data_IF_594581686134
#
_entry.id   IF_594581686134
#
_cell.length_a   1.000
_cell.length_b   1.000
_cell.length_c   1.000
_cell.angle_alpha   90.00
_cell.angle_beta   90.00
_cell.angle_gamma   90.00
#
_symmetry.space_group_name_H-M   'P 1'
#
loop_
_entity.id
_entity.type
_entity.pdbx_description
1 polymer ?
#
# COMPACT_ATOMS: atom_id res chain seq x y z
N UNK A 1 20.22 3.81 -8.90
CA UNK A 1 20.72 3.67 -7.11
C UNK A 1 19.64 4.08 -6.74
N UNK A 2 19.13 3.29 -5.40
CA UNK A 2 17.93 2.48 -4.90
C UNK A 2 17.76 3.78 -3.79
N UNK A 3 16.26 3.95 -3.98
CA UNK A 3 15.31 5.14 -3.49
C UNK A 3 16.47 5.09 -1.84
N UNK A 4 15.65 3.83 -1.40
CA UNK A 4 16.21 3.92 0.02
C UNK A 4 16.83 2.48 0.07
N UNK A 5 18.26 2.67 0.98
CA UNK A 5 18.97 2.25 1.35
C UNK A 5 18.41 1.21 2.19
N UNK A 6 19.24 -0.24 3.13
CA UNK A 6 19.04 -0.95 4.00
C UNK A 6 19.13 -0.02 5.77
N UNK A 7 20.14 0.91 5.23
CA UNK A 7 20.07 1.84 6.54
C UNK A 7 19.31 2.94 6.43
N UNK A 8 18.21 2.70 7.23
CA UNK A 8 17.13 3.73 7.14
C UNK A 8 17.29 4.63 8.53
N UNK A 9 17.63 6.01 8.05
CA UNK A 9 17.92 6.88 9.36
C UNK A 9 16.31 7.80 9.41
N UNK A 10 15.70 6.98 10.75
CA UNK A 10 14.34 7.66 11.13
C UNK A 10 14.66 8.55 12.90
N UNK A 11 13.98 9.97 12.73
CA UNK A 11 14.03 10.77 13.72
C UNK A 11 13.90 9.78 14.91
N UNK A 12 14.39 9.84 16.34
CA UNK A 12 14.36 9.08 17.25
C UNK A 12 12.77 9.31 17.45
N UNK A 13 12.35 8.42 18.04
CA UNK A 13 10.49 8.75 18.80
C UNK A 13 11.35 7.91 20.17
N UNK A 14 10.98 8.45 21.24
CA UNK A 14 11.25 7.21 22.26
C UNK A 14 10.52 6.62 23.34
N UNK A 15 9.05 6.35 22.85
CA UNK A 15 8.10 5.35 22.86
C UNK A 15 7.25 5.24 21.82
N UNK A 16 5.96 4.24 22.47
CA UNK A 16 5.42 3.80 21.23
C UNK A 16 4.27 4.11 21.01
N UNK A 17 4.05 5.73 21.75
CA UNK A 17 2.47 6.36 21.38
C UNK A 17 3.07 7.23 20.32
N UNK A 18 4.18 7.71 20.27
CA UNK A 18 4.77 8.76 19.65
C UNK A 18 5.03 8.08 18.22
N UNK A 19 5.34 6.70 17.95
CA UNK A 19 5.75 5.84 16.66
C UNK A 19 4.30 5.46 15.90
N UNK A 20 3.42 5.10 16.73
CA UNK A 20 2.23 5.06 16.61
C UNK A 20 1.57 6.67 16.18
N UNK A 21 1.63 7.85 16.57
CA UNK A 21 1.57 9.27 15.79
C UNK A 21 1.93 9.63 15.09
N UNK A 22 3.19 9.07 14.48
CA UNK A 22 3.97 9.07 12.98
C UNK A 22 3.32 8.28 11.98
N UNK A 23 2.89 7.12 12.36
CA UNK A 23 2.20 5.83 11.73
C UNK A 23 0.66 7.02 11.23
N UNK A 24 -0.17 7.58 11.92
CA UNK A 24 -1.05 8.10 12.35
C UNK A 24 -1.05 9.67 10.96
N UNK A 25 0.18 9.95 11.76
CA UNK A 25 0.52 11.24 10.53
C UNK A 25 0.47 10.74 9.15
N UNK A 26 1.47 9.51 8.99
CA UNK A 26 1.37 9.79 7.05
C UNK A 26 0.32 8.77 6.81
N UNK A 27 -0.80 8.25 7.24
CA UNK A 27 -1.65 7.56 6.91
C UNK A 27 -2.80 8.69 6.31
N UNK A 28 -2.64 9.72 7.29
CA UNK A 28 -3.58 11.11 7.03
C UNK A 28 -2.50 11.77 5.94
N UNK A 29 -1.38 11.64 5.47
CA UNK A 29 -0.97 11.81 4.52
C UNK A 29 -1.22 11.54 2.87
N UNK A 30 -1.21 10.22 3.33
CA UNK A 30 -1.45 9.20 2.03
C UNK A 30 -3.42 9.25 1.77
N UNK A 31 -4.11 9.61 2.83
CA UNK A 31 -5.50 9.84 2.73
C UNK A 31 -6.16 10.72 1.77
N UNK A 32 -4.93 12.33 1.95
CA UNK A 32 -5.40 13.38 1.45
C UNK A 32 -4.50 13.72 -0.20
N UNK A 33 -3.80 12.59 -0.43
CA UNK A 33 -2.75 12.78 -1.64
C UNK A 33 -3.77 12.77 -2.97
N UNK A 34 -4.48 11.85 -3.34
CA UNK A 34 -6.11 12.03 -4.68
C UNK A 34 -6.89 13.30 -4.48
N UNK A 35 -6.39 14.35 -3.70
CA UNK A 35 -7.16 15.52 -3.32
C UNK A 35 -6.73 16.61 -4.04
N UNK A 36 -4.97 16.31 -4.09
CA UNK A 36 -4.86 17.22 -5.30
C UNK A 36 -4.67 17.26 -6.29
N UNK A 37 -4.78 15.78 -6.76
CA UNK A 37 -4.83 15.12 -8.34
C UNK A 37 -6.43 15.12 -9.10
N UNK A 38 -7.53 14.72 -8.05
CA UNK A 38 -8.53 14.20 -8.63
C UNK A 38 -10.16 14.93 -8.52
N UNK A 39 -9.63 15.99 -7.57
CA UNK A 39 -10.74 17.30 -7.81
C UNK A 39 -10.63 18.25 -8.87
N UNK A 40 -11.91 17.81 -9.27
CA UNK A 40 -13.02 18.17 -8.61
C UNK A 40 -14.00 16.66 -8.96
N UNK A 41 -15.10 17.03 -8.18
CA UNK A 41 -16.23 15.98 -8.58
C UNK A 41 -17.40 15.48 -9.22
N UNK A 42 -17.07 14.08 -9.69
CA UNK A 42 -17.81 14.03 -10.83
C UNK A 42 -16.33 13.56 -12.07
N UNK A 43 -15.11 13.98 -11.94
CA UNK A 43 -14.16 13.73 -12.37
C UNK A 43 -14.49 12.33 -13.27
N UNK A 44 -14.24 12.22 -14.42
CA UNK A 44 -13.51 10.72 -15.00
C UNK A 44 -12.14 10.35 -14.53
N UNK A 45 -12.10 8.91 -14.27
CA UNK A 45 -11.12 8.26 -13.77
C UNK A 45 -10.92 6.97 -14.60
N UNK A 46 -9.40 7.18 -15.48
CA UNK A 46 -8.97 5.65 -16.11
C UNK A 46 -8.88 4.94 -15.22
N UNK A 47 -9.31 3.16 -15.83
CA UNK A 47 -9.50 2.42 -14.68
C UNK A 47 -8.13 2.26 -14.12
N UNK A 48 -7.16 2.35 -14.40
CA UNK A 48 -5.55 2.52 -14.09
C UNK A 48 -5.93 3.34 -12.14
N UNK A 49 -6.61 4.33 -12.90
CA UNK A 49 -6.27 5.29 -11.10
C UNK A 49 -7.39 4.73 -10.60
N UNK A 50 -8.35 3.71 -10.61
CA UNK A 50 -9.07 3.22 -9.57
C UNK A 50 -8.05 2.38 -8.47
N UNK A 51 -6.68 2.01 -9.52
CA UNK A 51 -5.93 1.46 -8.24
C UNK A 51 -5.44 2.24 -7.36
N UNK A 52 -5.18 3.45 -7.39
CA UNK A 52 -4.25 4.80 -6.36
C UNK A 52 -5.66 4.76 -5.39
N UNK A 53 -6.60 4.92 -5.86
CA UNK A 53 -7.50 5.13 -4.41
C UNK A 53 -7.77 3.66 -4.09
N UNK A 54 -8.07 2.83 -4.52
CA UNK A 54 -7.79 1.27 -3.64
C UNK A 54 -6.60 1.75 -2.81
N UNK A 55 -5.15 1.49 -3.13
CA UNK A 55 -4.18 1.57 -2.31
C UNK A 55 -3.99 2.84 -1.10
N UNK A 56 -5.16 4.19 -1.66
CA UNK A 56 -5.11 4.79 -0.71
C UNK A 56 -5.75 4.28 0.44
N UNK A 57 -7.08 3.59 0.64
CA UNK A 57 -8.02 3.05 1.39
C UNK A 57 -7.19 1.77 2.46
N UNK A 58 -6.56 0.78 1.24
CA UNK A 58 -5.75 -0.12 1.91
C UNK A 58 -4.68 0.32 2.45
N UNK A 59 -4.13 1.18 2.09
CA UNK A 59 -3.06 1.86 3.32
C UNK A 59 -3.78 2.24 4.46
N UNK A 60 -4.70 3.22 4.58
CA UNK A 60 -5.44 3.85 5.80
C UNK A 60 -5.96 2.54 6.32
N UNK A 61 -6.29 1.99 5.98
CA UNK A 61 -7.24 0.43 6.41
C UNK A 61 -6.00 -0.19 7.17
N UNK A 62 -5.13 -0.52 6.71
CA UNK A 62 -4.16 -1.31 7.53
C UNK A 62 -3.48 -0.53 8.64
N UNK A 63 -3.28 1.02 8.11
CA UNK A 63 -2.87 1.48 9.51
C UNK A 63 -3.80 1.30 10.36
N UNK A 64 -4.75 1.66 10.60
CA UNK A 64 -6.12 1.91 11.52
C UNK A 64 -5.71 0.32 12.04
N UNK A 65 -6.16 -0.97 11.61
CA UNK A 65 -6.17 -1.90 11.96
C UNK A 65 -4.32 -2.37 12.83
N UNK A 66 -3.08 -2.25 12.27
CA UNK A 66 -2.13 -1.98 13.13
C UNK A 66 -2.39 -1.32 14.17
N UNK A 67 -2.54 -0.53 14.16
CA UNK A 67 -3.01 0.52 15.34
C UNK A 67 -3.72 -0.10 16.71
N UNK A 68 -4.89 -1.24 16.44
CA UNK A 68 -5.48 -1.65 16.94
C UNK A 68 -4.94 -2.98 17.40
N UNK A 69 -3.93 -3.51 16.72
CA UNK A 69 -3.44 -4.77 16.59
C UNK A 69 -2.29 -4.23 17.62
N UNK A 70 -1.54 -3.38 18.10
CA UNK A 70 -0.59 -2.90 18.64
C UNK A 70 -1.19 -2.54 20.09
N UNK A 71 -1.69 -2.21 20.12
CA UNK A 71 -2.26 -1.67 21.15
C UNK A 71 -3.27 -2.96 22.39
N UNK A 72 -3.75 -3.80 21.39
CA UNK A 72 -4.06 -5.10 21.89
C UNK A 72 -2.75 -6.03 21.93
N UNK A 73 -1.64 -6.31 22.02
CA UNK A 73 -0.68 -6.42 21.97
C UNK A 73 -0.67 -7.75 21.13
N UNK A 74 -1.06 -7.57 20.12
CA UNK A 74 -1.21 -8.67 18.72
C UNK A 74 0.26 -8.81 18.21
N UNK A 75 1.23 -9.23 18.51
CA UNK A 75 2.55 -8.92 17.41
C UNK A 75 2.16 -10.17 16.13
N UNK A 76 1.84 -11.07 16.32
CA UNK A 76 1.92 -12.03 15.36
C UNK A 76 0.38 -11.49 14.19
N UNK A 77 -0.45 -10.50 14.47
CA UNK A 77 -1.49 -10.17 13.70
C UNK A 77 -1.11 -8.91 13.43
N UNK A 78 -0.37 -8.52 14.32
CA UNK A 78 0.64 -6.51 13.59
C UNK A 78 1.69 -7.38 12.54
N UNK A 79 2.27 -8.09 12.41
CA UNK A 79 3.09 -8.56 11.66
C UNK A 79 2.45 -8.73 10.47
N UNK A 80 1.72 -9.93 10.29
CA UNK A 80 0.94 -9.97 9.09
C UNK A 80 0.34 -8.97 8.38
N UNK A 81 -0.36 -7.29 9.16
CA UNK A 81 -0.37 -6.11 8.63
C UNK A 81 0.79 -5.68 7.85
N UNK A 82 1.55 -5.63 8.25
CA UNK A 82 3.18 -4.95 7.71
C UNK A 82 3.47 -5.56 6.35
N UNK A 83 3.39 -7.33 6.39
CA UNK A 83 3.49 -7.86 4.86
C UNK A 83 2.65 -7.42 4.11
N UNK A 84 1.42 -7.36 4.62
CA UNK A 84 -0.20 -7.15 3.77
C UNK A 84 0.33 -5.34 3.33
N UNK A 85 0.97 -4.23 4.11
CA UNK A 85 1.21 -3.35 3.27
C UNK A 85 2.36 -3.60 2.38
N UNK A 86 3.12 -3.74 2.58
CA UNK A 86 4.18 -4.65 1.84
C UNK A 86 3.73 -4.23 0.17
N UNK A 87 2.86 -5.37 0.63
CA UNK A 87 1.75 -5.95 -0.86
C UNK A 87 1.06 -4.87 -1.43
N UNK A 88 0.09 -4.31 -1.05
CA UNK A 88 -0.06 -2.68 -1.78
C UNK A 88 1.04 -1.74 -2.80
N UNK A 89 1.58 -1.32 -1.73
CA UNK A 89 2.73 -1.01 -2.18
C UNK A 89 3.47 -1.87 -3.41
N UNK A 90 3.63 -3.13 -3.74
CA UNK A 90 3.94 -3.92 -4.91
C UNK A 90 2.84 -4.16 -5.65
N UNK A 91 1.88 -4.02 -5.57
CA UNK A 91 0.54 -3.98 -6.36
C UNK A 91 0.69 -2.73 -7.53
N UNK A 92 0.77 -1.70 -6.71
CA UNK A 92 0.73 -0.10 -6.86
C UNK A 92 2.28 0.00 -7.91
N UNK A 93 3.14 0.17 -7.30
CA UNK A 93 4.78 -0.49 -7.81
C UNK A 93 4.66 -1.13 -9.18
N UNK A 94 3.73 -2.54 -9.32
CA UNK A 94 3.40 -3.27 -10.50
C UNK A 94 2.97 -2.33 -11.51
N UNK A 95 1.94 -2.05 -11.54
CA UNK A 95 1.22 -1.21 -12.22
C UNK A 95 2.42 0.17 -13.46
N UNK A 96 3.35 0.21 -13.40
CA UNK A 96 4.41 1.19 -13.13
C UNK A 96 5.61 0.27 -14.48
N UNK A 97 5.24 -0.89 -13.95
CA UNK A 97 6.48 -2.06 -15.02
C UNK A 97 6.16 -2.85 -16.34
N UNK A 98 5.15 -1.94 -16.86
CA UNK A 98 4.60 -2.38 -17.84
C UNK A 98 5.03 -1.66 -19.02
N UNK A 99 4.58 -1.59 -20.41
CA UNK A 99 4.69 -1.34 -21.76
C UNK A 99 3.57 -0.14 -21.65
N UNK A 100 2.64 -0.57 -21.04
CA UNK A 100 1.35 0.21 -21.27
C UNK A 100 0.26 0.47 -19.78
N UNK A 101 0.52 0.79 -19.28
CA UNK A 101 -0.21 1.05 -17.89
C UNK A 101 -1.68 1.36 -18.01
N UNK A 102 -2.49 2.09 -19.13
CA UNK A 102 -3.58 2.04 -19.57
C UNK A 102 -4.00 0.97 -19.38
N UNK A 103 -4.30 -0.07 -20.61
CA UNK A 103 -4.18 -1.44 -21.09
C UNK A 103 -4.26 -2.18 -19.48
N UNK A 104 -2.74 -1.85 -18.83
CA UNK A 104 -2.64 -3.19 -17.76
C UNK A 104 -3.79 -2.75 -16.84
N UNK A 105 -4.12 -1.65 -16.44
CA UNK A 105 -5.62 -1.38 -15.60
C UNK A 105 -6.99 -1.51 -15.56
N UNK A 106 -6.88 -1.68 -17.36
CA UNK A 106 -7.90 -1.82 -18.18
C UNK A 106 -8.39 -3.58 -17.74
N UNK A 107 -7.39 -3.86 -17.79
CA UNK A 107 -7.19 -5.81 -17.46
C UNK A 107 -7.32 -5.75 -16.43
N UNK A 108 -7.13 -5.42 -15.47
CA UNK A 108 -6.99 -5.55 -13.92
C UNK A 108 -8.61 -5.43 -13.59
N UNK A 109 -9.08 -4.31 -13.67
CA UNK A 109 -10.19 -3.88 -13.27
C UNK A 109 -11.29 -4.96 -14.15
N UNK A 110 -11.17 -5.59 -14.96
CA UNK A 110 -11.89 -6.49 -16.01
C UNK A 110 -11.23 -8.27 -15.11
N UNK A 111 -10.63 -8.46 -13.89
CA UNK A 111 -10.76 -9.17 -13.16
C UNK A 111 -9.56 -10.09 -13.48
N UNK A 112 -8.31 -10.00 -14.63
CA UNK A 112 -6.98 -9.86 -14.84
C UNK A 112 -6.20 -10.22 -13.58
N UNK A 113 -5.30 -11.66 -13.80
CA UNK A 113 -4.33 -10.92 -12.69
C UNK A 113 -3.05 -10.23 -12.97
N UNK A 114 -2.22 -10.27 -12.05
CA UNK A 114 -1.32 -9.67 -12.32
C UNK A 114 0.27 -10.76 -13.02
N UNK A 115 -0.11 -11.80 -12.76
CA UNK A 115 0.51 -12.85 -13.67
C UNK A 115 0.17 -13.14 -14.55
N UNK A 116 -0.95 -12.31 -15.36
CA UNK A 116 -1.02 -12.18 -16.97
C UNK A 116 -0.60 -11.26 -17.57
N UNK A 117 -0.06 -9.65 -16.66
CA UNK A 117 0.69 -8.69 -17.35
C UNK A 117 2.19 -9.19 -17.61
N UNK A 118 3.11 -8.60 -18.24
CA UNK A 118 4.63 -8.68 -18.75
C UNK A 118 5.35 -7.59 -18.14
N UNK A 119 6.30 -7.99 -17.63
CA UNK A 119 7.61 -6.66 -17.17
C UNK A 119 8.23 -5.96 -18.47
N UNK A 120 7.79 -4.69 -18.85
CA UNK A 120 8.04 -4.07 -19.72
C UNK A 120 9.47 -4.40 -20.60
N UNK A 121 9.50 -4.49 -22.13
CA UNK A 121 10.78 -5.33 -22.84
C UNK A 121 10.63 -6.63 -22.28
N UNK A 122 10.07 -7.21 -21.79
CA UNK A 122 10.59 -8.27 -21.78
C UNK A 122 9.44 -9.46 -22.07
N UNK A 123 9.67 -11.37 -21.43
CA UNK A 123 8.74 -11.97 -21.54
C UNK A 123 8.24 -12.26 -20.07
N UNK A 124 8.84 -12.01 -19.18
CA UNK A 124 8.57 -12.21 -18.01
C UNK A 124 6.88 -11.68 -17.45
N UNK A 125 6.33 -13.21 -16.65
CA UNK A 125 5.01 -12.73 -15.88
C UNK A 125 4.97 -11.47 -14.35
N UNK A 126 4.49 -10.84 -14.57
CA UNK A 126 4.32 -10.12 -12.86
C UNK A 126 4.07 -11.19 -12.03
N UNK A 127 4.63 -11.93 -11.75
CA UNK A 127 3.95 -12.99 -10.43
C UNK A 127 5.00 -11.84 -9.44
N UNK A 128 4.54 -12.93 -7.91
CA UNK A 128 4.80 -11.84 -6.90
C UNK A 128 6.08 -11.84 -6.50
N UNK A 129 6.82 -12.92 -6.90
CA UNK A 129 8.35 -12.72 -7.10
C UNK A 129 9.28 -12.13 -7.81
N UNK A 130 8.85 -11.52 -9.21
CA UNK A 130 9.02 -10.45 -10.26
C UNK A 130 8.93 -8.89 -9.32
N UNK A 131 7.39 -9.14 -8.84
CA UNK A 131 7.18 -8.07 -8.44
C UNK A 131 7.80 -7.32 -6.83
N UNK A 132 7.73 -8.20 -6.39
CA UNK A 132 8.47 -8.35 -4.87
C UNK A 132 10.82 -8.36 -5.69
N UNK A 133 11.10 -8.52 -6.15
CA UNK A 133 12.39 -8.39 -6.92
C UNK A 133 12.27 -6.88 -7.44
N UNK A 134 11.87 -6.36 -8.40
CA UNK A 134 11.94 -5.23 -8.98
C UNK A 134 11.56 -3.95 -7.59
N UNK A 135 10.58 -4.21 -7.28
CA UNK A 135 10.30 -3.55 -5.67
C UNK A 135 12.07 -2.94 -5.15
N UNK A 136 12.29 -4.54 -4.46
CA UNK A 136 13.75 -4.32 -3.66
C UNK A 136 15.19 -3.73 -4.69
N UNK A 137 14.89 -3.46 -5.46
CA UNK A 137 15.60 -3.38 -6.33
C UNK A 137 15.68 -0.86 -6.19
N UNK A 138 14.48 -0.77 -5.96
CA UNK A 138 14.07 0.23 -5.43
C UNK A 138 14.60 0.56 -4.15
N UNK A 139 13.90 -0.20 -3.16
CA UNK A 139 14.15 -0.40 -2.07
C UNK A 139 14.64 -1.64 -1.23
N UNK A 140 16.07 -1.31 -0.61
CA UNK A 140 16.97 -2.41 -0.55
C UNK A 140 16.40 -3.34 0.96
N UNK A 141 15.57 -2.52 1.66
CA UNK A 141 15.55 -3.06 3.06
C UNK A 141 13.95 -3.90 2.72
N UNK A 142 13.56 -3.65 1.65
CA UNK A 142 12.34 -4.92 1.30
C UNK A 142 12.33 -5.95 1.80
N UNK A 143 13.30 -6.64 0.83
CA UNK A 143 13.33 -8.00 1.11
C UNK A 143 13.40 -8.67 2.21
N UNK A 144 13.96 -8.13 3.39
CA UNK A 144 14.44 -8.36 4.56
C UNK A 144 13.53 -8.33 5.33
N UNK A 145 12.24 -7.41 5.11
CA UNK A 145 11.44 -6.83 5.79
C UNK A 145 10.15 -8.21 5.46
N UNK A 146 9.70 -7.82 3.71
CA UNK A 146 8.99 -9.08 3.31
C UNK A 146 9.05 -10.32 3.72
N UNK A 147 9.99 -11.24 3.75
CA UNK A 147 10.60 -12.46 4.28
C UNK A 147 10.48 -12.68 5.74
N UNK A 148 10.64 -11.46 6.59
CA UNK A 148 10.45 -11.66 7.99
C UNK A 148 9.10 -11.49 8.53
N UNK A 149 8.66 -10.99 7.66
CA UNK A 149 7.07 -10.21 7.78
C UNK A 149 6.24 -11.57 7.46
N UNK A 150 6.26 -12.67 6.42
CA UNK A 150 5.70 -13.49 5.76
C UNK A 150 5.82 -14.98 6.67
N UNK A 151 6.73 -14.86 7.72
CA UNK A 151 6.98 -16.33 8.27
C UNK A 151 5.54 -15.77 9.26
N UNK A 152 4.94 -14.84 9.62
CA UNK A 152 3.80 -14.56 10.05
C UNK A 152 2.16 -14.49 9.63
N UNK A 153 2.30 -14.89 7.98
CA UNK A 153 1.53 -15.03 7.28
C UNK A 153 1.31 -16.58 6.97
N UNK A 154 2.39 -17.47 6.78
CA UNK A 154 2.58 -18.47 6.65
C UNK A 154 2.97 -19.23 8.09
N UNK A 155 2.17 -20.46 8.18
CA UNK A 155 2.47 -21.21 9.60
C UNK A 155 4.07 -22.04 9.05
N UNK A 156 4.52 -20.91 10.32
CA UNK A 156 6.11 -21.12 9.84
C UNK A 156 6.69 -21.90 11.17
N UNK A 157 8.45 -22.12 11.83
CA UNK A 157 9.05 -22.12 12.59
C UNK A 157 8.88 -20.84 13.45
N UNK A 158 8.80 -19.28 13.04
CA UNK A 158 8.39 -18.78 13.61
C UNK A 158 7.32 -18.23 14.58
N UNK A 159 5.96 -19.04 14.24
CA UNK A 159 4.95 -19.07 14.91
C UNK A 159 5.32 -19.82 16.19
N UNK A 160 6.14 -20.95 15.75
CA UNK A 160 6.63 -21.93 17.25
C UNK A 160 7.08 -21.46 18.01
N UNK A 161 8.41 -20.63 17.41
CA UNK A 161 9.26 -19.89 18.45
C UNK A 161 9.39 -18.71 19.09
N UNK A 162 8.39 -17.91 18.51
CA UNK A 162 7.96 -16.65 19.25
C UNK A 162 6.90 -16.89 20.47
N UNK A 163 6.38 -17.91 20.09
CA UNK A 163 5.76 -18.87 21.49
C UNK A 163 6.18 -19.16 22.32
N UNK A 164 7.41 -19.90 22.51
CA UNK A 164 8.04 -20.88 23.60
C UNK A 164 8.92 -19.68 24.73
N UNK A 165 8.00 -20.20 25.57
CA UNK A 165 8.51 -19.63 26.91
C UNK A 165 9.13 -20.47 28.04
N UNK A 166 10.37 -20.12 28.67
CA UNK A 166 11.08 -21.32 29.43
C UNK A 166 10.83 -20.70 31.30
N UNK A 167 10.11 -21.92 31.78
CA UNK A 167 9.91 -21.95 33.06
C UNK A 167 10.95 -22.81 33.71
N UNK A 168 12.09 -22.33 34.37
CA UNK A 168 13.06 -23.44 35.44
C UNK A 168 13.72 -23.95 34.36
N UNK A 169 13.35 -25.64 34.09
CA UNK A 169 13.91 -26.34 33.66
C UNK A 169 12.70 -26.83 32.03
N UNK A 170 11.92 -26.75 32.02
CA UNK A 170 10.61 -26.93 30.97
C UNK A 170 10.64 -25.82 30.13
N UNK A 171 10.18 -26.12 28.82
CA UNK A 171 9.99 -25.70 27.74
C UNK A 171 8.31 -25.70 27.74
N UNK A 172 7.44 -24.48 28.02
CA UNK A 172 6.25 -24.52 27.30
C UNK A 172 5.26 -23.64 26.20
N UNK A 173 4.38 -23.63 25.36
CA UNK A 173 4.07 -22.95 24.20
C UNK A 173 2.52 -22.14 25.07
N UNK A 174 3.15 -20.90 24.56
CA UNK A 174 2.11 -20.01 25.06
C UNK A 174 1.37 -19.82 24.02
N UNK A 175 -0.31 -20.02 23.96
CA UNK A 175 -1.58 -20.32 23.46
C UNK A 175 -2.06 -19.32 23.41
N UNK A 176 -1.90 -17.72 24.40
CA UNK A 176 -2.20 -16.26 24.22
C UNK A 176 -1.55 -15.96 22.72
N UNK A 177 -2.97 -15.63 22.14
CA UNK A 177 -3.14 -14.55 20.74
C UNK A 177 -2.39 -13.17 21.33
N UNK A 178 -2.31 -12.90 22.58
CA UNK A 178 -1.86 -11.51 23.25
C UNK A 178 -0.80 -11.92 24.22
N UNK A 179 0.50 -10.89 23.58
CA UNK A 179 1.96 -10.90 24.02
C UNK A 179 2.02 -9.95 25.42
N UNK A 180 1.11 -10.26 26.41
CA UNK A 180 1.14 -9.45 27.66
C UNK A 180 2.05 -9.03 28.50
N UNK A 181 3.37 -9.30 28.23
CA UNK A 181 4.60 -9.85 28.69
C UNK A 181 5.70 -8.75 28.09
N UNK A 182 5.39 -8.50 26.75
CA UNK A 182 6.73 -8.03 26.06
C UNK A 182 6.85 -6.64 26.37
N UNK A 183 7.70 -5.72 26.79
CA UNK A 183 7.85 -4.88 26.74
C UNK A 183 7.58 -3.49 25.78
N UNK A 184 7.59 -2.32 25.59
CA UNK A 184 7.11 -1.73 25.02
C UNK A 184 8.25 -1.58 23.60
N UNK A 185 9.40 -1.37 24.23
CA UNK A 185 10.22 -1.47 23.09
C UNK A 185 10.60 -2.42 22.13
N UNK A 186 9.93 -3.88 22.88
CA UNK A 186 10.05 -5.14 21.73
C UNK A 186 8.91 -4.55 20.48
N UNK A 187 7.79 -3.55 20.23
CA UNK A 187 7.11 -3.48 19.88
C UNK A 187 7.75 -2.19 18.58
N UNK A 188 9.11 -1.25 19.00
CA UNK A 188 9.39 -0.46 17.83
C UNK A 188 9.72 -1.19 16.81
N UNK A 189 11.02 -1.55 16.24
CA UNK A 189 11.13 -2.06 14.96
C UNK A 189 9.68 -2.29 14.46
N UNK A 190 8.87 -3.09 14.56
CA UNK A 190 7.84 -3.70 13.83
C UNK A 190 6.69 -2.12 13.29
N UNK A 191 6.55 -1.04 14.29
CA UNK A 191 5.78 0.12 14.73
C UNK A 191 6.94 1.05 13.48
N UNK A 192 8.11 1.06 13.20
CA UNK A 192 8.74 1.65 12.56
C UNK A 192 9.15 1.03 11.04
N UNK A 193 8.99 -0.25 11.21
CA UNK A 193 9.00 -0.65 9.94
C UNK A 193 7.65 -0.68 9.07
N UNK A 194 6.34 -0.93 9.94
CA UNK A 194 5.47 -0.52 9.32
C UNK A 194 5.00 0.89 8.96
N UNK A 195 5.45 2.38 9.53
CA UNK A 195 5.87 3.18 9.28
C UNK A 195 6.29 3.58 8.02
N UNK A 196 7.66 3.18 7.71
CA UNK A 196 8.51 2.88 6.32
C UNK A 196 7.95 2.00 5.32
N UNK A 197 7.03 0.99 5.87
CA UNK A 197 6.11 0.36 4.37
C UNK A 197 5.41 1.57 4.07
N UNK A 198 4.23 2.32 5.05
CA UNK A 198 3.68 3.43 4.26
C UNK A 198 4.45 4.43 3.58
N UNK A 199 5.76 4.96 4.41
CA UNK A 199 6.24 5.80 3.45
C UNK A 199 6.43 5.94 2.51
N UNK A 200 7.07 4.19 1.74
CA UNK A 200 7.32 3.63 0.83
C UNK A 200 5.92 4.18 -0.16
N UNK A 201 4.42 3.45 0.33
CA UNK A 201 3.85 3.75 -0.35
C UNK A 201 2.98 5.16 -0.38
N UNK A 202 3.37 6.07 0.08
CA UNK A 202 3.05 7.76 -0.11
C UNK A 202 4.14 7.84 -1.36
N UNK A 203 4.98 7.34 -1.36
CA UNK A 203 6.31 8.17 -2.57
C UNK A 203 6.04 7.00 -3.29
N UNK A 204 5.42 5.75 -3.65
CA UNK A 204 5.12 5.17 -4.93
C UNK A 204 3.86 6.10 -5.55
N UNK A 205 3.16 6.24 -4.25
CA UNK A 205 1.54 6.99 -4.61
C UNK A 205 1.97 8.38 -5.26
N UNK A 206 2.76 9.27 -4.81
CA UNK A 206 2.98 10.41 -5.08
C UNK A 206 3.76 10.68 -6.75
N UNK A 207 4.05 9.61 -7.25
CA UNK A 207 4.86 9.57 -8.17
C UNK A 207 3.91 8.98 -9.42
N UNK A 208 3.03 7.66 -9.32
CA UNK A 208 2.19 7.53 -9.83
C UNK A 208 0.87 8.48 -10.21
N UNK A 209 0.51 9.52 -9.10
CA UNK A 209 -0.18 10.72 -9.36
C UNK A 209 0.48 11.61 -10.28
N UNK A 210 1.83 11.78 -10.15
CA UNK A 210 2.12 12.66 -10.37
C UNK A 210 2.30 12.79 -12.34
N UNK A 211 2.46 11.55 -12.77
CA UNK A 211 1.96 11.63 -14.06
C UNK A 211 0.34 11.28 -14.96
N UNK A 212 -1.14 11.84 -13.90
CA UNK A 212 -1.67 11.77 -14.40
C UNK A 212 -2.20 13.09 -14.47
N UNK A 213 -3.28 13.40 -15.08
CA UNK A 213 -3.82 14.67 -15.45
C UNK A 213 -4.32 15.37 -14.23
N UNK A 214 -4.16 16.76 -14.02
CA UNK A 214 -3.55 17.58 -12.92
C UNK A 214 -5.40 17.88 -12.72
N UNK A 215 -5.78 18.72 -11.68
CA UNK A 215 -6.72 19.30 -11.30
C UNK A 215 -7.44 19.77 -12.57
N UNK A 216 -6.60 20.91 -12.48
CA UNK A 216 -7.03 21.90 -14.20
C UNK A 216 -7.75 21.64 -15.47
N UNK A 217 -6.43 20.39 -15.72
CA UNK A 217 -6.91 19.85 -17.12
C UNK A 217 -8.38 19.06 -16.99
N UNK A 218 -8.13 18.09 -15.32
CA UNK A 218 -9.63 17.63 -15.43
C UNK A 218 -10.82 18.17 -15.35
N UNK A 219 -10.64 19.65 -14.85
CA UNK A 219 -11.78 20.54 -14.87
C UNK A 219 -12.26 21.20 -16.47
N UNK A 220 -11.17 21.05 -16.94
CA UNK A 220 -11.40 21.17 -18.42
C UNK A 220 -12.15 20.63 -19.37
N UNK A 221 -11.43 18.99 -18.62
CA UNK A 221 -12.19 17.96 -19.50
C UNK A 221 -13.49 17.62 -19.05
N UNK A 222 -14.08 17.86 -17.58
CA UNK A 222 -15.27 17.59 -17.44
C UNK A 222 -16.07 18.67 -17.53
N UNK A 223 -15.87 20.10 -18.25
CA UNK A 223 -16.41 21.06 -18.69
C UNK A 223 -16.88 20.75 -19.98
N UNK A 224 -16.02 20.57 -21.06
CA UNK A 224 -16.34 20.27 -22.22
C UNK A 224 -17.48 19.05 -22.46
N UNK A 225 -16.93 18.00 -21.60
CA UNK A 225 -18.40 17.22 -21.48
C UNK A 225 -19.47 17.43 -20.68
N UNK A 226 -19.79 18.17 -20.40
CA UNK A 226 -21.10 18.86 -20.27
C UNK A 226 -21.14 19.40 -20.95
N UNK A 227 -20.69 20.55 -21.38
CA UNK A 227 -20.86 21.43 -22.87
C UNK A 227 -21.53 20.58 -24.05
N UNK A 228 -21.14 19.43 -23.91
CA UNK A 228 -21.05 17.92 -25.34
C UNK A 228 -22.52 17.25 -25.27
N UNK A 229 -22.80 17.31 -23.87
CA UNK A 229 -24.03 16.86 -23.73
C UNK A 229 -25.02 17.74 -23.38
N UNK A 230 -25.17 18.84 -22.73
CA UNK A 230 -26.10 19.75 -23.02
C UNK A 230 -26.05 20.59 -24.46
N UNK A 231 -25.12 20.72 -25.49
CA UNK A 231 -25.86 20.88 -26.63
C UNK A 231 -26.16 19.80 -27.56
N UNK A 232 -25.80 17.95 -26.94
CA UNK A 232 -27.10 17.26 -27.53
C UNK A 232 -28.49 16.90 -27.01
N UNK A 233 -28.84 17.68 -26.15
CA UNK A 233 -29.76 17.61 -25.25
C UNK A 233 -31.03 18.56 -26.08
N UNK A 234 -30.08 19.63 -26.08
CA UNK A 234 -31.06 20.87 -27.15
C UNK A 234 -31.35 21.01 -28.61
N UNK A 235 -30.47 19.59 -29.47
CA UNK A 235 -31.00 19.21 -30.51
C UNK A 235 -31.61 18.25 -30.72
N UNK A 236 -31.73 17.50 -29.80
CA UNK A 236 -33.00 16.37 -29.32
C UNK A 236 -34.40 17.03 -29.02
N UNK A 237 -34.34 17.71 -28.41
CA UNK A 237 -35.44 18.58 -27.40
C UNK A 237 -36.59 19.51 -28.87
N UNK A 238 -35.88 19.75 -30.33
CA UNK A 238 -36.67 20.46 -31.19
C UNK A 238 -37.16 19.38 -32.54
N UNK A 239 -37.06 18.17 -32.14
CA UNK A 239 -37.63 16.98 -33.34
C UNK A 239 -38.86 16.73 -33.03
N UNK A 240 -39.98 17.42 -32.59
CA UNK A 240 -40.88 16.79 -32.58
C UNK A 240 -41.79 18.04 -32.13
N UNK A 241 -42.47 18.61 -33.70
CA UNK A 241 -43.79 18.90 -34.48
C UNK A 241 -44.88 17.96 -34.76
#
# INVERSE_FOLDING_TARGET
MAVETKLIELPEVPDLAGRLDRIRSISREIELLPDETYAPQGSFLADVEWFSLAAVTKSTSNANAFELLVNARNTVAAAAVVRMQIEAAMRLFGLTLVDDIEDAGTKLMHGAKYSSLKLAGTKDALRDKILHEELSKEYEWVSESYEATSAYVHLDRMNVTSKLTHLDHDTFFNLSGVDAKWPESAYYDLADTFYIALRMTRNLLQAFLAERPQPEARAAILQKWREERDGKDRYDGEGTQ
#
